data_IF_529549266003
#
_entry.id   IF_529549266003
#
_cell.length_a   1.000
_cell.length_b   1.000
_cell.length_c   1.000
_cell.angle_alpha   90.00
_cell.angle_beta   90.00
_cell.angle_gamma   90.00
#
_symmetry.space_group_name_H-M   'P 1'
#
loop_
_entity.id
_entity.type
_entity.pdbx_description
1 polymer ?
#
# COMPACT_ATOMS: atom_id res chain seq x y z
N UNK A 1 -18.66 0.10 -5.74
CA UNK A 1 -17.65 0.58 -5.69
C UNK A 1 -16.66 0.19 -6.49
N UNK A 2 -15.99 1.25 -7.18
CA UNK A 2 -14.93 0.44 -8.22
C UNK A 2 -13.68 0.92 -7.28
N UNK A 3 -12.49 0.07 -7.21
CA UNK A 3 -11.32 0.93 -6.79
C UNK A 3 -10.15 -0.48 -7.42
N UNK A 4 -9.45 1.17 -7.77
CA UNK A 4 -7.93 0.40 -8.05
C UNK A 4 -7.23 -0.26 -6.81
N UNK A 5 -6.78 -0.88 -7.30
CA UNK A 5 -5.56 -2.04 -6.45
C UNK A 5 -4.55 -1.79 -7.21
N UNK A 6 -3.47 -0.90 -6.07
CA UNK A 6 -1.78 -1.15 -6.42
C UNK A 6 -1.19 -1.75 -5.60
N UNK A 7 0.00 -2.84 -6.24
CA UNK A 7 1.22 -3.54 -5.86
C UNK A 7 2.46 -2.39 -5.70
N UNK A 8 2.88 -2.46 -4.58
CA UNK A 8 4.20 -1.95 -4.28
C UNK A 8 5.29 -2.89 -3.55
N UNK A 9 6.10 -3.53 -4.95
CA UNK A 9 6.72 -3.79 -4.60
C UNK A 9 8.20 -3.20 -3.84
N UNK A 10 8.79 -3.73 -2.71
CA UNK A 10 10.12 -2.68 -1.94
C UNK A 10 10.60 -4.29 -1.85
N UNK A 11 12.13 -3.64 -2.39
CA UNK A 11 13.14 -4.21 -2.02
C UNK A 11 14.39 -3.42 -1.56
N UNK A 12 14.69 -3.62 -0.30
CA UNK A 12 14.48 -5.12 0.07
C UNK A 12 13.02 -4.60 0.79
N UNK A 13 12.48 -5.41 1.18
CA UNK A 13 11.03 -5.89 2.00
C UNK A 13 11.43 -5.92 3.73
N UNK A 14 10.98 -4.31 4.22
CA UNK A 14 11.20 -4.13 5.18
C UNK A 14 10.03 -3.63 6.45
N UNK A 15 9.37 -3.71 6.89
CA UNK A 15 8.49 -3.86 8.01
C UNK A 15 7.94 -2.54 8.48
N UNK A 16 9.51 -1.57 7.93
CA UNK A 16 9.28 0.15 8.54
C UNK A 16 8.97 0.63 6.96
N UNK A 17 9.66 -0.15 6.28
CA UNK A 17 9.45 0.63 4.33
C UNK A 17 7.97 0.10 4.08
N UNK A 18 6.71 -0.70 4.41
CA UNK A 18 5.84 -0.73 4.63
C UNK A 18 4.59 -0.01 5.24
N UNK A 19 4.88 0.49 6.81
CA UNK A 19 4.61 1.38 7.43
C UNK A 19 4.95 2.64 6.84
N UNK A 20 6.11 3.00 6.79
CA UNK A 20 6.45 4.31 6.01
C UNK A 20 5.04 4.70 4.69
N UNK A 21 5.06 3.48 3.72
CA UNK A 21 4.23 3.65 2.55
C UNK A 21 3.18 3.62 3.03
N UNK A 22 2.47 2.57 3.93
CA UNK A 22 1.17 2.96 4.26
C UNK A 22 0.67 4.40 4.58
N UNK A 23 1.34 5.47 5.55
CA UNK A 23 1.31 6.10 6.31
C UNK A 23 0.99 7.34 5.11
N UNK A 24 1.95 7.31 4.21
CA UNK A 24 1.90 8.08 3.02
C UNK A 24 0.72 8.16 1.79
N UNK A 25 0.73 6.80 1.59
CA UNK A 25 -0.42 6.45 0.78
C UNK A 25 -1.99 6.71 1.13
N UNK A 26 -2.12 6.42 3.02
CA UNK A 26 -2.68 7.17 3.20
C UNK A 26 -3.39 8.34 2.92
N UNK A 27 -2.27 9.24 2.87
CA UNK A 27 -2.62 11.11 3.07
C UNK A 27 -2.99 11.34 1.67
N UNK A 28 -2.61 10.26 0.42
CA UNK A 28 -3.02 10.45 -1.27
C UNK A 28 -4.25 10.02 -1.71
N UNK A 29 -4.88 9.63 -0.70
CA UNK A 29 -6.23 8.90 -0.62
C UNK A 29 -6.62 7.31 -0.84
N UNK A 30 -5.58 6.64 -0.63
CA UNK A 30 -5.87 5.36 -0.42
C UNK A 30 -6.37 4.82 0.96
N UNK A 31 -6.82 3.63 1.03
CA UNK A 31 -8.32 3.78 2.10
C UNK A 31 -7.96 2.80 2.70
N UNK A 32 -7.48 1.56 2.15
CA UNK A 32 -6.96 0.00 2.25
C UNK A 32 -5.58 -0.29 1.97
N UNK A 33 -4.68 -0.85 2.86
CA UNK A 33 -3.57 -1.78 2.78
C UNK A 33 -3.49 -2.66 3.51
N UNK A 34 -2.92 -3.98 2.63
CA UNK A 34 -2.56 -5.18 2.32
C UNK A 34 -1.24 -5.47 2.70
N UNK A 35 -0.97 -6.15 4.05
CA UNK A 35 0.85 -6.60 3.68
C UNK A 35 0.91 -7.97 3.14
N UNK A 36 1.11 -7.89 1.76
CA UNK A 36 1.47 -9.44 1.50
C UNK A 36 3.45 -9.67 2.29
N UNK A 37 3.45 -11.12 1.48
CA UNK A 37 4.76 -11.58 1.92
C UNK A 37 6.23 -10.80 1.20
N UNK A 38 5.69 -9.94 0.06
CA UNK A 38 6.77 -9.41 -1.00
C UNK A 38 6.43 -8.10 -1.51
N UNK A 39 5.36 -7.78 -1.13
CA UNK A 39 4.82 -6.40 -1.43
C UNK A 39 3.30 -5.77 -0.66
N UNK A 40 3.07 -4.28 -0.02
CA UNK A 40 2.24 -3.64 -0.24
C UNK A 40 1.16 -3.41 -0.90
N UNK A 41 -0.13 -4.20 -1.02
CA UNK A 41 -1.39 -3.71 -1.83
C UNK A 41 -1.81 -3.01 -1.43
N UNK A 42 -2.14 -1.95 -2.14
CA UNK A 42 -3.19 -0.46 -1.33
C UNK A 42 -4.56 -0.48 -2.65
N UNK A 43 -5.19 -0.11 -1.74
CA UNK A 43 -6.74 0.19 -2.64
C UNK A 43 -6.52 1.89 -2.54
N UNK A 44 -7.23 2.26 -3.61
CA UNK A 44 -8.04 3.51 -3.74
C UNK A 44 -9.11 3.51 -4.37
N UNK A 45 -10.41 4.00 -3.93
CA UNK A 45 -11.30 4.50 -4.67
C UNK A 45 -11.17 5.06 -5.92
N UNK A 46 -11.76 4.79 -7.04
CA UNK A 46 -12.07 5.28 -7.96
C UNK A 46 -12.60 6.75 -8.52
#
# INVERSE_FOLDING_TARGET
MQYNQVLFKCDPYSEMITDILSAMLAEIGFESFVRGEDALEAYIPQ
#
